data_IF_242899778531
#
_entry.id   IF_242899778531
#
_cell.length_a   1.000
_cell.length_b   1.000
_cell.length_c   1.000
_cell.angle_alpha   90.00
_cell.angle_beta   90.00
_cell.angle_gamma   90.00
#
_symmetry.space_group_name_H-M   'P 1'
#
loop_
_entity.id
_entity.type
_entity.pdbx_description
1 polymer ?
#
# COMPACT_ATOMS: atom_id res chain seq x y z
N UNK A 1 8.21 10.09 8.03
CA UNK A 1 8.26 8.96 6.64
C UNK A 1 7.89 7.75 7.23
N UNK A 2 6.81 7.05 6.82
CA UNK A 2 6.29 5.50 6.90
C UNK A 2 6.93 4.94 6.59
N UNK A 3 7.46 4.67 5.71
CA UNK A 3 8.28 3.69 4.99
C UNK A 3 9.32 4.41 3.94
N UNK A 4 10.63 3.69 3.49
CA UNK A 4 11.34 3.87 2.39
C UNK A 4 11.93 2.63 2.10
N UNK A 5 12.28 2.10 0.92
CA UNK A 5 13.14 1.56 0.14
C UNK A 5 13.66 1.79 -0.96
N UNK A 6 14.64 1.18 -1.47
CA UNK A 6 15.44 1.25 -2.97
C UNK A 6 14.57 0.61 -3.91
N UNK A 7 14.01 -0.75 -3.07
CA UNK A 7 13.77 -1.96 -4.04
C UNK A 7 12.65 -1.69 -4.85
N UNK A 8 12.16 -2.53 -6.25
CA UNK A 8 11.28 -2.10 -6.74
C UNK A 8 10.05 -2.61 -5.93
N UNK A 9 8.92 -1.90 -6.41
CA UNK A 9 7.81 -2.77 -6.21
C UNK A 9 6.25 -2.50 -7.09
N UNK A 10 5.94 -3.97 -6.73
CA UNK A 10 4.48 -3.63 -8.01
C UNK A 10 2.63 -4.05 -7.26
N UNK A 11 2.50 -3.60 -7.79
CA UNK A 11 0.92 -3.35 -7.12
C UNK A 11 0.67 -4.58 -6.88
N UNK A 12 0.57 -5.57 -6.07
CA UNK A 12 0.30 -6.86 -6.38
C UNK A 12 -0.70 -7.27 -5.65
N UNK A 13 -1.92 -7.33 -5.56
CA UNK A 13 -3.05 -7.26 -5.25
C UNK A 13 -3.67 -6.87 -4.55
N UNK A 14 -5.26 -6.44 -4.94
CA UNK A 14 -5.70 -5.69 -4.17
C UNK A 14 -7.88 -6.22 -4.25
N UNK A 15 -7.92 -6.42 -2.73
CA UNK A 15 -9.22 -7.10 -2.31
C UNK A 15 -10.23 -6.23 -2.16
N UNK A 16 -11.29 -6.09 -2.71
CA UNK A 16 -12.60 -5.09 -1.76
C UNK A 16 -13.07 -6.46 -0.86
N UNK A 17 -13.41 -7.30 -0.86
CA UNK A 17 -13.77 -8.44 0.35
C UNK A 17 -12.30 -7.99 1.46
N UNK A 18 -13.53 -8.28 2.25
CA UNK A 18 -12.63 -8.01 3.63
C UNK A 18 -11.73 -7.28 4.02
N UNK A 19 -12.93 -5.83 4.57
CA UNK A 19 -12.17 -4.62 4.26
C UNK A 19 -11.36 -3.91 3.62
N UNK A 20 -11.23 -3.90 2.10
CA UNK A 20 -10.83 -3.68 1.16
C UNK A 20 -9.58 -3.11 1.06
N UNK A 21 -8.43 -4.35 0.48
CA UNK A 21 -6.96 -4.21 0.89
C UNK A 21 -5.99 -4.07 -0.14
N UNK A 22 -5.13 -3.37 -0.02
CA UNK A 22 -3.93 -3.16 -0.67
C UNK A 22 -2.78 -4.13 -0.45
N UNK A 23 -2.50 -4.18 -1.44
CA UNK A 23 -0.54 -5.06 -1.05
C UNK A 23 0.20 -4.63 -2.18
N UNK A 24 1.37 -3.95 -2.21
CA UNK A 24 2.26 -3.89 -2.73
C UNK A 24 3.69 -4.61 -2.75
N UNK A 25 4.01 -5.43 -3.34
CA UNK A 25 5.12 -6.34 -2.99
C UNK A 25 6.58 -5.99 -4.35
N UNK A 26 7.33 -6.38 -3.33
CA UNK A 26 9.11 -6.48 -3.71
C UNK A 26 9.45 -8.18 -3.66
N UNK A 27 8.74 -8.29 -5.30
CA UNK A 27 9.27 -9.76 -5.04
C UNK A 27 10.72 -10.24 -4.76
N UNK A 28 11.28 -11.34 -4.78
CA UNK A 28 12.57 -12.20 -4.31
C UNK A 28 12.66 -12.10 -5.78
N UNK A 29 14.16 -11.93 -6.22
CA UNK A 29 14.64 -12.18 -7.55
C UNK A 29 15.24 -13.33 -7.43
N UNK A 30 15.82 -14.12 -6.41
CA UNK A 30 16.88 -14.71 -6.03
C UNK A 30 15.85 -15.66 -4.92
N UNK A 31 16.63 -17.29 -4.54
CA UNK A 31 16.22 -17.60 -3.26
C UNK A 31 16.67 -17.37 -2.26
N UNK A 32 17.97 -16.64 -2.23
CA UNK A 32 18.43 -15.99 -1.23
C UNK A 32 18.23 -14.97 -1.07
N UNK A 33 17.26 -13.93 -1.73
CA UNK A 33 16.62 -12.36 -1.45
C UNK A 33 15.51 -12.95 -0.59
N UNK A 34 14.89 -11.69 0.22
CA UNK A 34 13.91 -11.53 0.61
C UNK A 34 12.77 -10.92 0.19
N UNK A 35 11.43 -11.18 0.04
CA UNK A 35 10.41 -10.57 -0.35
C UNK A 35 9.64 -9.27 1.08
N UNK A 36 9.64 -8.25 -0.20
CA UNK A 36 8.85 -7.26 1.01
C UNK A 36 7.52 -7.24 0.46
N UNK A 37 6.28 -7.15 1.58
CA UNK A 37 5.07 -6.49 1.78
C UNK A 37 5.27 -5.34 2.12
N UNK A 38 4.39 -4.99 1.77
CA UNK A 38 3.56 -2.80 2.38
C UNK A 38 2.31 -3.81 2.18
N UNK A 39 1.27 -3.33 3.31
CA UNK A 39 -0.26 -3.63 3.28
C UNK A 39 -0.85 -2.50 3.63
N UNK A 40 -2.08 -1.80 3.38
CA UNK A 40 -2.72 -0.85 3.77
C UNK A 40 -4.00 -1.92 3.64
N UNK A 41 -5.04 -1.82 5.02
CA UNK A 41 -6.80 -2.15 4.80
C UNK A 41 -7.18 -1.18 5.42
N UNK A 42 -8.65 -1.46 5.00
CA UNK A 42 -9.66 -0.27 4.71
C UNK A 42 -9.35 1.21 3.97
N UNK A 43 -9.17 0.25 2.94
CA UNK A 43 -8.96 1.42 2.21
C UNK A 43 -10.10 1.83 1.81
N UNK A 44 -10.14 3.30 1.98
CA UNK A 44 -11.79 3.85 1.03
C UNK A 44 -11.10 4.75 -0.01
N UNK A 45 -10.18 4.95 -0.64
CA UNK A 45 -9.49 5.56 -2.16
C UNK A 45 -8.40 5.15 -2.21
N UNK A 46 -7.41 4.94 -3.77
CA UNK A 46 -6.26 4.83 -3.73
C UNK A 46 -5.94 5.30 -5.64
N UNK A 47 -4.90 5.75 -5.17
CA UNK A 47 -4.13 6.18 -6.44
C UNK A 47 -2.61 6.13 -6.77
N UNK A 48 -2.42 4.71 -7.59
CA UNK A 48 -1.18 4.07 -7.18
C UNK A 48 -0.80 3.62 -9.08
N UNK A 49 0.33 3.93 -9.34
CA UNK A 49 1.21 3.36 -10.45
C UNK A 49 1.12 1.78 -10.13
N UNK A 50 1.04 0.96 -11.46
CA UNK A 50 1.46 -0.38 -11.83
C UNK A 50 2.74 -1.07 -10.75
N UNK A 51 4.03 0.11 -10.37
CA UNK A 51 5.11 -0.20 -9.98
C UNK A 51 5.50 0.95 -9.79
N UNK A 52 6.66 0.68 -8.90
CA UNK A 52 7.69 2.14 -8.65
C UNK A 52 8.99 1.61 -8.27
N UNK A 53 9.88 1.98 -8.93
CA UNK A 53 11.81 1.71 -8.41
C UNK A 53 11.99 2.84 -7.87
N UNK A 54 11.81 1.98 -6.53
CA UNK A 54 12.04 2.45 -5.51
C UNK A 54 10.37 3.37 -4.78
N UNK A 55 10.54 3.39 -3.46
CA UNK A 55 9.16 3.92 -2.98
C UNK A 55 9.00 4.62 -1.70
N UNK A 56 8.84 5.55 -1.44
CA UNK A 56 8.47 6.36 -0.17
C UNK A 56 7.39 6.86 -0.07
N UNK A 57 6.90 6.26 1.09
CA UNK A 57 5.28 6.22 1.42
C UNK A 57 5.87 7.21 3.00
N UNK A 58 4.77 8.24 3.19
CA UNK A 58 4.79 9.45 3.83
C UNK A 58 3.55 9.53 4.26
N UNK A 59 3.21 9.75 5.41
CA UNK A 59 1.46 10.94 5.86
C UNK A 59 1.56 12.09 5.08
N UNK A 60 0.39 12.16 4.47
CA UNK A 60 -0.08 13.22 4.37
C UNK A 60 0.00 14.57 4.63
N UNK A 61 0.06 15.41 3.71
CA UNK A 61 -0.30 17.15 4.66
C UNK A 61 -2.03 17.11 4.90
N UNK A 62 -2.07 17.96 5.49
CA UNK A 62 -3.40 18.76 5.42
C UNK A 62 -3.83 19.07 4.32
N UNK A 63 -2.76 19.85 3.35
CA UNK A 63 -3.44 20.68 2.59
C UNK A 63 -3.65 19.41 1.20
N UNK A 64 -2.39 18.37 1.36
CA UNK A 64 -2.73 16.76 0.23
C UNK A 64 -4.14 15.94 1.00
N UNK A 65 -4.48 15.90 2.07
CA UNK A 65 -5.51 15.50 2.30
C UNK A 65 -7.14 16.09 1.66
N UNK A 66 -6.76 17.98 1.87
CA UNK A 66 -7.96 18.63 1.67
C UNK A 66 -8.11 18.10 -0.12
N UNK A 67 -6.88 18.22 -0.51
CA UNK A 67 -7.10 18.05 -2.22
C UNK A 67 -7.38 16.58 -2.33
N UNK A 68 -7.57 15.80 -1.88
CA UNK A 68 -8.24 14.83 -1.91
C UNK A 68 -9.71 14.58 -1.36
N UNK A 69 -10.04 15.23 -0.53
CA UNK A 69 -11.03 15.03 0.18
C UNK A 69 -11.86 16.21 -1.23
N UNK A 70 -11.55 17.07 -1.52
CA UNK A 70 -12.08 18.19 -2.58
C UNK A 70 -12.41 17.07 -4.16
N UNK A 71 -11.39 16.44 -4.42
CA UNK A 71 -11.66 15.67 -5.23
C UNK A 71 -12.69 14.20 -6.01
N UNK A 72 -12.55 13.80 -4.10
CA UNK A 72 -13.51 12.43 -3.90
C UNK A 72 -14.29 12.52 -3.03
N UNK A 73 -14.48 13.39 -2.59
CA UNK A 73 -15.36 13.88 -1.27
C UNK A 73 -15.00 13.87 0.02
N UNK A 74 -15.86 14.14 0.95
CA UNK A 74 -15.22 14.02 2.52
C UNK A 74 -14.99 12.73 2.74
N UNK A 75 -15.91 12.06 2.83
CA UNK A 75 -16.44 10.48 2.43
C UNK A 75 -15.39 9.71 3.31
N UNK A 76 -13.54 10.08 2.09
CA UNK A 76 -12.49 9.26 2.25
C UNK A 76 -12.25 8.95 3.36
N UNK A 77 -11.96 10.05 4.57
CA UNK A 77 -11.63 10.47 5.45
C UNK A 77 -12.90 10.06 7.07
N UNK A 78 -13.85 9.46 6.37
CA UNK A 78 -15.33 9.70 7.45
C UNK A 78 -15.15 8.59 8.63
N UNK A 79 -14.22 7.59 8.67
CA UNK A 79 -14.01 6.71 9.48
C UNK A 79 -12.40 6.84 10.11
N UNK A 80 -11.95 8.25 9.95
CA UNK A 80 -10.67 8.19 10.63
C UNK A 80 -9.45 7.55 9.62
N UNK A 81 -9.50 7.32 8.68
CA UNK A 81 -8.66 6.92 7.63
C UNK A 81 -7.28 7.95 7.31
N UNK A 82 -6.41 7.48 7.33
CA UNK A 82 -5.03 8.09 7.05
C UNK A 82 -4.86 8.07 5.95
N UNK A 83 -4.12 9.31 5.08
CA UNK A 83 -3.64 9.53 4.01
C UNK A 83 -2.26 8.85 4.09
N UNK A 84 -1.55 8.12 3.41
CA UNK A 84 -0.58 7.64 3.06
C UNK A 84 -0.14 8.13 2.02
N UNK A 85 0.76 8.80 1.39
CA UNK A 85 0.83 9.47 0.41
C UNK A 85 2.48 8.37 0.03
N UNK A 86 2.74 8.27 -1.40
CA UNK A 86 3.65 8.17 -2.29
C UNK A 86 4.39 8.97 -2.87
N UNK A 87 5.48 9.20 -2.67
CA UNK A 87 6.50 10.15 -2.95
C UNK A 87 7.58 11.15 -2.34
N UNK A 88 8.60 11.27 -2.27
CA UNK A 88 8.74 12.32 -1.30
C UNK A 88 8.82 13.83 -1.11
N UNK A 89 8.69 14.33 -2.08
CA UNK A 89 7.98 15.57 -2.44
C UNK A 89 6.82 16.22 -3.06
N UNK A 90 6.50 15.40 -3.99
CA UNK A 90 5.29 15.74 -4.35
C UNK A 90 4.77 13.67 -4.50
N UNK A 91 3.33 14.34 -4.53
CA UNK A 91 2.65 12.87 -4.39
C UNK A 91 2.27 12.23 -5.52
N UNK A 92 3.00 10.78 -5.65
CA UNK A 92 3.13 9.88 -7.29
C UNK A 92 1.87 9.01 -7.18
N UNK A 93 1.53 9.00 -6.08
CA UNK A 93 0.09 8.09 -5.86
C UNK A 93 -0.02 8.40 -3.90
N UNK A 94 -1.31 7.72 -3.89
CA UNK A 94 -1.49 7.58 -2.73
C UNK A 94 -2.28 6.32 -2.04
N UNK A 95 -2.62 6.37 -0.51
CA UNK A 95 -3.80 5.31 -0.46
C UNK A 95 -4.28 6.04 1.09
N UNK A 96 -5.96 6.13 1.04
CA UNK A 96 -6.36 6.41 2.31
C UNK A 96 -7.01 4.79 2.60
N UNK A 97 -6.62 4.65 4.19
CA UNK A 97 -7.03 3.77 4.20
C UNK A 97 -6.43 3.69 6.38
N UNK A 98 -6.49 2.60 6.79
CA UNK A 98 -5.59 2.04 7.83
C UNK A 98 -4.31 2.77 7.66
N UNK A 99 -3.62 2.10 9.26
CA UNK A 99 -2.51 2.07 9.15
C UNK A 99 -1.23 0.91 8.02
N UNK A 100 -0.24 1.81 7.64
CA UNK A 100 0.13 0.82 6.63
C UNK A 100 1.03 0.05 7.67
N UNK A 101 1.09 -1.14 7.13
CA UNK A 101 2.18 -2.10 7.62
C UNK A 101 2.76 -3.01 6.60
N UNK A 102 4.33 -3.35 7.05
CA UNK A 102 5.07 -3.88 6.29
C UNK A 102 5.71 -5.08 6.65
N UNK A 103 6.16 -6.59 5.98
CA UNK A 103 7.05 -7.19 6.63
C UNK A 103 7.75 -7.67 5.93
N UNK A 104 9.03 -7.78 5.75
CA UNK A 104 10.38 -8.65 5.02
C UNK A 104 10.20 -10.21 5.27
N UNK A 105 10.42 -10.95 4.17
CA UNK A 105 10.33 -12.43 4.81
C UNK A 105 10.87 -12.91 3.53
N UNK A 106 11.40 -14.17 3.72
CA UNK A 106 11.75 -15.25 2.53
C UNK A 106 10.89 -16.16 1.84
N UNK A 107 10.10 -16.01 2.26
CA UNK A 107 8.52 -16.54 1.29
C UNK A 107 8.68 -16.56 -0.07
N UNK A 108 8.07 -17.15 -0.84
CA UNK A 108 8.35 -17.51 -2.12
C UNK A 108 7.41 -16.39 -2.68
N UNK A 109 7.63 -15.74 -3.89
CA UNK A 109 6.70 -15.20 -4.62
C UNK A 109 5.23 -15.45 -4.63
N UNK A 110 4.98 -17.03 -4.93
CA UNK A 110 3.62 -17.10 -4.82
C UNK A 110 3.34 -17.35 -3.44
N UNK A 111 3.64 -17.54 -2.59
CA UNK A 111 2.84 -17.19 -1.21
C UNK A 111 2.25 -16.20 -0.60
N UNK A 112 1.44 -16.94 -0.28
CA UNK A 112 0.06 -15.17 0.58
C UNK A 112 0.91 -14.48 1.33
N UNK A 113 0.68 -13.23 1.34
CA UNK A 113 1.33 -12.49 2.42
C UNK A 113 0.48 -12.72 4.07
N UNK A 114 1.41 -12.50 4.58
CA UNK A 114 0.65 -12.53 6.25
C UNK A 114 -0.11 -11.51 6.64
N UNK A 115 -0.45 -10.45 5.60
CA UNK A 115 -1.79 -9.51 6.22
C UNK A 115 -2.98 -9.93 5.59
N UNK A 116 -3.06 -10.41 4.40
CA UNK A 116 -4.02 -10.97 3.68
C UNK A 116 -4.71 -12.68 4.35
N UNK A 117 -5.83 -12.23 4.30
CA UNK A 117 -6.55 -14.04 4.44
C UNK A 117 -6.34 -14.62 3.47
N UNK A 118 -5.86 -16.16 3.72
CA UNK A 118 -6.12 -16.94 2.54
C UNK A 118 -7.26 -16.77 1.78
N UNK A 119 -7.44 -17.32 0.41
CA UNK A 119 -8.43 -17.85 -0.46
C UNK A 119 -9.05 -18.65 0.27
N UNK A 120 -9.96 -19.08 0.27
CA UNK A 120 -10.90 -20.08 0.21
C UNK A 120 -10.12 -21.24 -0.69
N UNK A 121 -9.57 -22.40 -0.18
CA UNK A 121 -9.08 -23.57 -1.04
C UNK A 121 -10.18 -24.50 -1.62
N UNK A 122 -10.30 -24.39 -2.47
CA UNK A 122 -11.37 -25.37 -3.40
C UNK A 122 -11.27 -26.30 -3.62
#
# INVERSE_FOLDING_TARGET
MEYSSGRHFTAWQYTVAHHSRILLRSPRRTASDTRIDLHVGGVSALLIRPSYRGITVREGTDEEKGRVTEILGPQVFARGERLHVIGEDRMTGFIAGGPLEHRETRAADSEPSGFLPMPPTE
#
